data_IF_770450116370
#
_entry.id   IF_770450116370
#
_cell.length_a   1.000
_cell.length_b   1.000
_cell.length_c   1.000
_cell.angle_alpha   90.00
_cell.angle_beta   90.00
_cell.angle_gamma   90.00
#
_symmetry.space_group_name_H-M   'P 1'
#
loop_
_entity.id
_entity.type
_entity.pdbx_description
1 polymer ?
#
# COMPACT_ATOMS: atom_id res chain seq x y z
N UNK A 1 6.54 8.32 -5.09
CA UNK A 1 6.58 9.21 -6.49
C UNK A 1 7.87 8.91 -7.10
N UNK A 2 8.08 8.90 -8.20
CA UNK A 2 9.31 8.45 -9.07
C UNK A 2 10.20 9.75 -9.41
N UNK A 3 11.67 9.94 -8.91
CA UNK A 3 12.27 10.88 -8.98
C UNK A 3 13.61 10.34 -9.90
N UNK A 4 14.33 11.52 -10.34
CA UNK A 4 15.22 11.32 -11.42
C UNK A 4 16.48 10.44 -11.20
N UNK A 5 17.08 10.51 -9.60
CA UNK A 5 17.23 9.53 -9.12
C UNK A 5 17.45 8.03 -8.93
N UNK A 6 15.89 7.92 -9.19
CA UNK A 6 15.28 6.80 -8.99
C UNK A 6 15.48 5.84 -9.66
N UNK A 7 15.94 4.57 -8.94
CA UNK A 7 15.46 3.45 -10.10
C UNK A 7 13.97 2.92 -10.18
N UNK A 8 14.54 2.57 -11.62
CA UNK A 8 12.62 2.07 -12.69
C UNK A 8 12.37 0.42 -11.73
N UNK A 9 11.24 0.43 -10.91
CA UNK A 9 10.65 -0.80 -10.39
C UNK A 9 11.28 -2.09 -12.01
N UNK A 10 11.87 -3.18 -11.14
CA UNK A 10 11.64 -4.06 -12.20
C UNK A 10 10.24 -4.52 -12.57
N UNK A 11 9.94 -5.95 -13.56
CA UNK A 11 8.83 -6.52 -13.89
C UNK A 11 8.17 -7.05 -12.46
N UNK A 12 8.61 -7.32 -11.51
CA UNK A 12 8.07 -8.12 -10.37
C UNK A 12 7.58 -6.97 -9.22
N UNK A 13 8.63 -5.98 -8.78
CA UNK A 13 8.20 -5.00 -8.58
C UNK A 13 7.38 -4.23 -8.66
N UNK A 14 7.17 -4.11 -10.27
CA UNK A 14 5.62 -3.51 -10.72
C UNK A 14 4.45 -4.01 -11.08
N UNK A 15 4.75 -5.43 -10.80
CA UNK A 15 3.39 -6.06 -10.56
C UNK A 15 3.26 -6.11 -8.67
N UNK A 16 4.05 -6.32 -8.17
CA UNK A 16 3.71 -5.68 -6.78
C UNK A 16 3.22 -4.62 -6.36
N UNK A 17 3.26 -3.47 -6.47
CA UNK A 17 2.94 -1.90 -6.64
C UNK A 17 1.47 -2.10 -7.53
N UNK A 18 1.14 -2.59 -8.59
CA UNK A 18 0.04 -2.98 -9.46
C UNK A 18 -0.99 -3.54 -8.20
N UNK A 19 -0.41 -4.53 -7.11
CA UNK A 19 -1.29 -4.96 -6.54
C UNK A 19 -1.66 -4.34 -5.41
N UNK A 20 -0.68 -3.96 -4.91
CA UNK A 20 -1.32 -2.89 -3.36
C UNK A 20 -2.06 -0.95 -4.08
N UNK A 21 -1.58 -0.86 -5.29
CA UNK A 21 -2.49 0.31 -6.06
C UNK A 21 -3.91 -0.02 -5.43
N UNK A 22 -4.27 -1.28 -5.72
CA UNK A 22 -5.75 -1.76 -5.87
C UNK A 22 -6.23 -2.06 -4.86
N UNK A 23 -5.37 -1.96 -3.23
CA UNK A 23 -6.26 -2.37 -2.66
C UNK A 23 -6.67 -1.29 -1.75
N UNK A 24 -7.36 -1.86 -0.59
CA UNK A 24 -8.03 -0.24 0.46
C UNK A 24 -6.71 0.39 1.03
N UNK A 25 -7.29 1.47 1.44
CA UNK A 25 -6.63 2.11 2.15
C UNK A 25 -5.97 1.38 4.02
N UNK A 26 -4.67 0.73 3.64
CA UNK A 26 -4.26 0.23 4.95
C UNK A 26 -4.41 0.95 6.57
N UNK A 27 -4.64 2.26 6.57
CA UNK A 27 -4.62 2.77 7.55
C UNK A 27 -6.24 3.48 8.22
N UNK A 28 -7.57 3.36 7.15
CA UNK A 28 -8.41 4.07 7.20
C UNK A 28 -10.09 3.00 6.34
N UNK A 29 -9.18 2.26 5.70
CA UNK A 29 -10.40 1.70 4.82
C UNK A 29 -10.98 1.36 4.32
N UNK A 30 -10.66 2.36 3.79
CA UNK A 30 -11.51 3.48 2.69
C UNK A 30 -11.51 2.56 1.42
N UNK A 31 -12.50 2.46 0.60
CA UNK A 31 -11.81 1.62 -0.71
C UNK A 31 -11.16 2.12 -1.70
N UNK A 32 -10.62 1.20 -2.68
CA UNK A 32 -9.23 1.92 -3.51
C UNK A 32 -9.87 1.99 -4.86
N UNK A 33 -8.99 3.06 -6.02
CA UNK A 33 -7.65 2.46 -5.74
C UNK A 33 -6.67 3.48 -4.62
N UNK A 34 -5.93 2.61 -4.32
CA UNK A 34 -4.69 3.57 -2.91
C UNK A 34 -3.94 4.18 -3.73
N UNK A 35 -2.65 5.14 -3.53
CA UNK A 35 -1.45 5.70 -3.83
C UNK A 35 -0.63 4.41 -2.69
N UNK A 36 0.16 4.33 -3.51
CA UNK A 36 1.23 3.50 -3.36
C UNK A 36 2.64 4.46 -2.49
N UNK A 37 2.88 4.13 -1.25
CA UNK A 37 3.60 4.69 -0.02
C UNK A 37 4.55 3.97 0.05
N UNK A 38 6.02 4.48 -0.47
CA UNK A 38 7.15 3.53 -0.11
C UNK A 38 7.73 4.52 1.05
N UNK A 39 8.12 3.36 2.01
CA UNK A 39 8.40 3.62 3.67
C UNK A 39 10.27 3.90 3.23
N UNK A 40 10.83 3.77 2.26
CA UNK A 40 11.78 4.09 2.22
C UNK A 40 12.18 4.12 0.52
N UNK A 41 12.47 5.22 0.15
CA UNK A 41 12.69 4.96 -1.62
C UNK A 41 13.37 4.68 -2.68
N UNK A 42 12.89 3.69 -3.42
CA UNK A 42 13.13 2.31 -3.86
C UNK A 42 12.86 1.23 -3.57
N UNK A 43 12.70 1.09 -2.49
CA UNK A 43 12.08 -0.02 -1.95
C UNK A 43 11.09 -0.41 -2.12
N UNK A 44 10.17 -0.84 -3.35
CA UNK A 44 9.18 -1.03 -3.81
C UNK A 44 8.34 -2.04 -3.15
N UNK A 45 8.99 -3.05 -2.52
CA UNK A 45 8.36 -4.28 -1.76
C UNK A 45 7.97 -3.74 -0.15
N UNK A 46 8.41 -2.67 -0.22
CA UNK A 46 7.97 -2.16 1.32
C UNK A 46 6.74 -0.93 1.20
N UNK A 47 6.28 -0.99 0.20
CA UNK A 47 5.02 -0.06 -0.71
C UNK A 47 3.83 -0.51 0.52
N UNK A 48 3.26 0.14 0.45
CA UNK A 48 1.72 0.96 1.73
C UNK A 48 0.58 1.15 0.69
N UNK A 49 -0.64 0.42 0.98
CA UNK A 49 -1.68 1.33 0.18
C UNK A 49 -2.54 2.33 1.05
N UNK A 50 -2.00 3.41 0.47
CA UNK A 50 -3.33 5.10 1.22
C UNK A 50 -3.87 5.47 0.14
N UNK A 51 -5.25 5.83 0.68
CA UNK A 51 -5.87 6.45 0.15
C UNK A 51 -5.49 7.68 0.43
N UNK A 52 -5.53 8.80 -0.38
CA UNK A 52 -4.95 10.49 -0.97
C UNK A 52 -4.89 11.35 0.66
N UNK A 53 -6.21 11.31 1.64
CA UNK A 53 -6.28 11.81 2.75
C UNK A 53 -5.34 11.15 3.81
N UNK A 54 -4.74 9.84 3.99
CA UNK A 54 -3.87 9.25 4.55
C UNK A 54 -2.65 9.24 4.12
N UNK A 55 -2.51 9.82 3.07
CA UNK A 55 -1.21 9.69 2.30
C UNK A 55 -0.15 11.05 2.37
N UNK A 56 -1.36 12.23 1.78
CA UNK A 56 -0.33 13.16 1.44
C UNK A 56 -1.53 14.65 1.85
N UNK A 57 -2.39 14.32 2.41
CA UNK A 57 -3.40 15.09 3.19
C UNK A 57 -3.03 15.95 3.89
N UNK A 58 -3.00 17.19 3.82
CA UNK A 58 -2.23 18.43 5.00
C UNK A 58 -2.42 17.61 6.28
N UNK A 59 -3.59 18.04 6.79
CA UNK A 59 -4.07 17.22 8.01
C UNK A 59 -3.92 15.77 8.44
N UNK A 60 -4.87 14.86 7.94
CA UNK A 60 -4.76 13.59 8.32
C UNK A 60 -3.42 12.98 7.34
N UNK A 61 -2.79 12.92 6.75
CA UNK A 61 -1.78 12.67 5.85
C UNK A 61 -0.98 12.27 6.21
N UNK A 62 0.27 11.19 6.12
CA UNK A 62 1.49 10.85 6.77
C UNK A 62 2.65 12.03 6.58
N UNK A 63 2.25 12.35 4.50
CA UNK A 63 3.34 13.86 4.18
C UNK A 63 2.68 14.57 4.89
N UNK A 64 1.60 15.51 6.24
CA UNK A 64 0.87 16.07 6.57
C UNK A 64 1.29 16.32 8.04
N UNK A 65 0.18 16.65 8.51
CA UNK A 65 0.08 16.47 10.17
C UNK A 65 -0.43 15.11 10.75
N UNK A 66 -0.06 13.96 10.01
CA UNK A 66 -0.66 12.47 10.52
C UNK A 66 -1.25 12.48 11.43
N UNK A 67 -2.79 13.59 11.57
CA UNK A 67 -3.54 13.74 12.64
C UNK A 67 -4.78 12.01 12.26
N UNK A 68 -4.35 11.15 11.75
CA UNK A 68 -5.40 10.29 11.37
C UNK A 68 -4.42 9.03 12.01
N UNK A 69 -2.73 8.82 11.93
CA UNK A 69 -2.29 8.23 12.35
C UNK A 69 -1.65 8.27 13.69
N UNK A 70 -1.49 9.30 14.07
CA UNK A 70 -1.22 9.33 15.77
C UNK A 70 -2.66 9.10 16.45
N UNK A 71 -4.34 9.77 16.12
CA UNK A 71 -5.48 8.93 16.48
C UNK A 71 -5.12 7.44 16.38
N UNK A 72 -5.32 7.01 15.57
CA UNK A 72 -4.74 5.51 15.58
C UNK A 72 -3.42 4.53 16.26
N UNK A 73 -2.53 5.59 16.59
CA UNK A 73 -1.09 4.75 17.07
C UNK A 73 -0.89 4.05 16.17
N UNK A 74 -0.88 4.64 14.71
CA UNK A 74 -0.15 3.36 13.67
C UNK A 74 1.19 3.81 13.32
N UNK A 75 1.83 3.12 13.23
CA UNK A 75 3.77 3.41 12.67
C UNK A 75 2.93 3.02 10.89
N UNK A 76 4.65 3.40 10.18
CA UNK A 76 4.33 2.52 8.71
C UNK A 76 4.54 1.47 8.76
N UNK A 77 5.17 0.73 9.72
CA UNK A 77 5.44 -0.58 9.35
C UNK A 77 3.66 -1.68 9.90
N UNK A 78 2.87 -1.37 11.02
CA UNK A 78 1.38 -1.24 11.24
C UNK A 78 0.92 -1.32 9.82
N UNK A 79 0.87 -0.66 9.13
CA UNK A 79 -0.07 -0.62 7.77
C UNK A 79 0.84 -0.77 7.12
N UNK A 80 1.81 -1.27 6.86
CA UNK A 80 2.88 -2.29 5.97
C UNK A 80 2.16 -4.04 6.21
N UNK A 81 1.86 -3.98 7.64
CA UNK A 81 1.72 -5.14 7.98
C UNK A 81 -0.05 -5.31 7.20
N UNK A 82 -0.78 -4.62 7.72
CA UNK A 82 -2.39 -4.49 6.89
C UNK A 82 -2.09 -4.64 5.34
N UNK A 83 -1.07 -3.70 4.78
CA UNK A 83 -1.40 -4.10 3.38
C UNK A 83 -0.32 -5.76 2.91
N UNK A 84 0.43 -6.07 3.79
CA UNK A 84 0.71 -7.55 3.51
C UNK A 84 -0.32 -8.75 3.87
N UNK A 85 -1.20 -8.56 4.64
CA UNK A 85 -2.04 -9.22 5.18
C UNK A 85 -3.27 -9.34 3.89
N UNK A 86 -3.74 -8.57 3.68
CA UNK A 86 -4.55 -7.92 2.50
C UNK A 86 -3.88 -8.51 0.96
N UNK A 87 -2.31 -8.26 0.41
CA UNK A 87 -1.86 -9.17 -0.60
C UNK A 87 -2.08 -10.44 -0.25
N UNK A 88 -1.69 -11.65 0.68
CA UNK A 88 -1.87 -12.82 1.05
C UNK A 88 -3.41 -13.34 1.10
N UNK A 89 -4.06 -12.63 1.46
CA UNK A 89 -5.74 -12.91 1.17
C UNK A 89 -6.00 -12.95 0.48
N UNK A 90 -5.66 -11.81 -0.67
CA UNK A 90 -6.04 -12.03 -2.42
C UNK A 90 -4.88 -12.76 -2.92
N UNK A 91 -3.45 -13.73 -2.84
CA UNK A 91 -3.00 -14.77 -3.34
C UNK A 91 -4.05 -16.02 -2.72
N UNK A 92 -4.54 -15.88 -1.71
CA UNK A 92 -5.02 -17.38 -1.35
C UNK A 92 -6.70 -17.44 -2.37
N UNK A 93 -7.15 -16.12 -2.10
CA UNK A 93 -8.50 -15.97 -3.19
C UNK A 93 -8.52 -16.77 -4.49
N UNK A 94 -7.14 -16.02 -5.36
CA UNK A 94 -6.97 -16.24 -6.69
C UNK A 94 -6.26 -17.77 -6.50
N UNK A 95 -5.85 -18.67 -5.91
CA UNK A 95 -5.20 -20.23 -5.83
C UNK A 95 -6.07 -21.11 -5.46
N UNK A 96 -7.31 -20.31 -4.55
CA UNK A 96 -8.66 -21.31 -4.67
C UNK A 96 -9.73 -21.26 -5.45
N UNK A 97 -9.69 -19.93 -6.40
CA UNK A 97 -10.75 -19.44 -8.08
C UNK A 97 -9.99 -20.60 -9.18
N UNK A 98 -8.82 -20.56 -8.75
CA UNK A 98 -7.75 -21.79 -9.76
C UNK A 98 -7.83 -23.04 -9.66
N UNK A 99 -8.42 -23.47 -8.66
CA UNK A 99 -8.73 -24.95 -8.13
C UNK A 99 -10.26 -25.35 -8.26
N UNK A 100 -11.07 -24.17 -8.21
CA UNK A 100 -12.67 -24.81 -9.04
C UNK A 100 -12.95 -24.81 -10.29
N UNK A 101 -12.05 -24.48 -11.05
CA UNK A 101 -12.11 -24.16 -13.08
C UNK A 101 -11.35 -25.52 -13.23
N UNK A 102 -10.98 -26.63 -12.78
CA UNK A 102 -10.50 -27.57 -12.99
C UNK A 102 -11.11 -29.30 -12.60
#
# INVERSE_FOLDING_TARGET
MQSRNKRAPTVSERRHIERVARLPCSLCDRPGPSEVHEISQGQWYTSIALCADCHRGSLLGLHGQRRAWIVRKATELDALGVTVRRLMAEMEQRTAGRNLTT
#
